data_IF_793200562658
#
_entry.id   IF_793200562658
#
_cell.length_a   1.000
_cell.length_b   1.000
_cell.length_c   1.000
_cell.angle_alpha   90.00
_cell.angle_beta   90.00
_cell.angle_gamma   90.00
#
_symmetry.space_group_name_H-M   'P 1'
#
loop_
_entity.id
_entity.type
_entity.pdbx_description
1 polymer ?
#
# COMPACT_ATOMS: atom_id res chain seq x y z
N UNK A 1 -25.11 3.81 56.96
CA UNK A 1 -23.95 4.30 56.67
C UNK A 1 -23.41 3.91 55.66
N UNK A 2 -24.28 4.61 54.57
CA UNK A 2 -23.24 4.26 53.22
C UNK A 2 -21.83 5.38 53.06
N UNK A 3 -20.72 4.48 52.75
CA UNK A 3 -19.74 5.16 52.67
C UNK A 3 -19.31 5.96 51.12
N UNK A 4 -19.42 7.13 50.98
CA UNK A 4 -19.26 7.90 49.74
C UNK A 4 -18.08 7.81 49.54
N UNK A 5 -17.94 7.12 48.53
CA UNK A 5 -16.63 7.00 47.39
C UNK A 5 -16.14 8.20 46.92
N UNK A 6 -15.60 9.46 47.37
CA UNK A 6 -15.16 10.55 47.03
C UNK A 6 -14.09 10.43 45.90
N UNK A 7 -14.43 10.11 44.63
CA UNK A 7 -13.29 10.36 43.35
C UNK A 7 -12.72 11.27 43.41
N UNK A 8 -12.08 11.82 44.85
CA UNK A 8 -10.88 13.08 44.76
C UNK A 8 -9.95 12.46 43.57
N UNK A 9 -9.90 12.46 41.99
CA UNK A 9 -8.39 12.40 41.23
C UNK A 9 -8.17 13.71 41.28
N UNK A 10 -7.58 13.42 42.33
CA UNK A 10 -6.11 14.88 42.50
C UNK A 10 -5.48 15.60 40.99
N UNK A 11 -5.64 16.72 40.80
CA UNK A 11 -5.00 17.58 39.76
C UNK A 11 -3.73 16.84 38.86
N UNK A 12 -2.74 16.12 39.64
CA UNK A 12 -1.82 15.49 39.51
C UNK A 12 -1.93 14.51 38.73
N UNK A 13 -2.62 13.48 39.03
CA UNK A 13 -3.40 12.33 38.07
C UNK A 13 -4.27 12.82 37.03
N UNK A 14 -5.03 13.47 36.96
CA UNK A 14 -5.55 14.08 35.82
C UNK A 14 -4.33 14.58 34.79
N UNK A 15 -3.49 15.14 34.68
CA UNK A 15 -2.49 15.80 34.40
C UNK A 15 -1.61 14.85 34.10
N UNK A 16 -1.05 13.96 34.37
CA UNK A 16 0.20 12.60 33.88
C UNK A 16 -0.55 11.65 33.04
N UNK A 17 -2.22 11.83 33.04
CA UNK A 17 -3.30 10.45 32.15
C UNK A 17 -3.14 11.58 30.56
N UNK A 18 -3.63 12.65 31.12
CA UNK A 18 -3.58 13.23 29.80
C UNK A 18 -1.96 13.45 28.82
N UNK A 19 -0.51 13.69 29.89
CA UNK A 19 0.53 13.91 29.32
C UNK A 19 0.54 12.55 28.62
N UNK A 20 0.38 11.33 29.04
CA UNK A 20 0.42 9.77 28.76
C UNK A 20 -0.64 9.38 27.63
N UNK A 21 -1.66 10.44 27.44
CA UNK A 21 -2.47 10.33 26.01
C UNK A 21 -2.06 11.40 24.74
N UNK A 22 -1.37 12.21 24.94
CA UNK A 22 -0.79 12.98 24.40
C UNK A 22 0.55 12.34 23.93
N UNK A 23 1.66 11.79 24.55
CA UNK A 23 2.51 11.28 24.01
C UNK A 23 2.15 10.03 23.13
N UNK A 24 1.67 9.05 23.89
CA UNK A 24 0.67 7.94 23.11
C UNK A 24 0.16 8.02 21.72
N UNK A 25 -0.63 9.66 21.78
CA UNK A 25 -0.58 10.18 20.22
C UNK A 25 0.18 10.52 19.53
N UNK A 26 0.84 11.39 20.20
CA UNK A 26 2.01 11.63 19.50
C UNK A 26 2.74 10.56 18.54
N UNK A 27 3.58 9.58 19.72
CA UNK A 27 4.29 8.67 19.08
C UNK A 27 3.39 8.36 17.72
N UNK A 28 1.70 7.86 17.97
CA UNK A 28 0.99 7.24 16.40
C UNK A 28 1.01 8.23 15.62
N UNK A 29 0.86 9.65 15.94
CA UNK A 29 1.03 10.47 14.70
C UNK A 29 2.13 9.90 13.70
N UNK A 30 3.21 9.88 14.33
CA UNK A 30 4.69 9.98 13.56
C UNK A 30 5.03 8.75 13.19
N UNK A 31 4.74 7.27 14.01
CA UNK A 31 5.43 6.23 13.50
C UNK A 31 4.80 5.40 12.97
N UNK A 32 3.32 4.89 13.00
CA UNK A 32 2.64 3.64 12.87
C UNK A 32 1.11 3.77 12.46
N UNK A 33 0.44 3.80 11.58
CA UNK A 33 -0.55 3.61 11.44
C UNK A 33 -1.62 2.28 10.94
N UNK A 34 -2.62 2.00 10.96
CA UNK A 34 -3.50 1.24 10.79
C UNK A 34 -4.49 1.68 9.29
N UNK A 35 -4.75 1.05 8.47
CA UNK A 35 -6.41 1.21 7.33
C UNK A 35 -6.56 0.14 7.45
N UNK A 36 -7.97 0.11 7.19
CA UNK A 36 -8.79 -1.26 6.70
C UNK A 36 -8.88 -0.79 5.29
N UNK A 37 -9.05 -2.06 4.15
CA UNK A 37 -8.55 -1.95 2.57
C UNK A 37 -9.80 -2.08 2.27
N UNK A 38 -10.78 -1.45 1.81
CA UNK A 38 -12.01 -1.60 1.34
C UNK A 38 -12.29 -2.26 -0.21
N UNK A 39 -11.33 -1.90 -1.29
CA UNK A 39 -11.22 -2.59 -2.34
C UNK A 39 -10.61 -3.63 -2.62
N UNK A 40 -10.76 -4.25 -4.06
CA UNK A 40 -9.84 -5.27 -4.17
C UNK A 40 -8.45 -5.10 -5.04
N UNK A 41 -8.72 -3.66 -5.46
CA UNK A 41 -7.32 -3.45 -6.69
C UNK A 41 -5.52 -3.98 -6.45
N UNK A 42 -5.49 -4.78 -4.45
CA UNK A 42 -4.37 -5.01 -3.97
C UNK A 42 -4.41 -6.65 -4.32
N UNK A 43 -5.34 -7.39 -4.49
CA UNK A 43 -5.72 -8.94 -4.88
C UNK A 43 -4.84 -9.32 -5.42
N UNK A 44 -4.52 -10.31 -5.02
CA UNK A 44 -3.88 -11.54 -3.93
C UNK A 44 -3.43 -11.00 -2.62
N UNK A 45 -2.35 -10.26 -2.80
CA UNK A 45 -1.67 -9.61 -1.61
C UNK A 45 -2.46 -9.07 -0.71
N UNK A 46 -3.47 -8.11 -0.42
CA UNK A 46 -3.97 -7.49 0.39
C UNK A 46 -5.70 -7.77 -0.39
N UNK A 47 -6.41 -8.93 0.52
CA UNK A 47 -7.89 -8.71 -0.08
C UNK A 47 -8.99 -7.68 0.90
N UNK A 48 -9.78 -7.58 0.49
CA UNK A 48 -11.10 -6.49 0.80
C UNK A 48 -11.51 -6.74 2.26
N UNK A 49 -11.39 -6.08 3.34
CA UNK A 49 -11.93 -6.11 4.41
C UNK A 49 -10.82 -6.13 5.42
N UNK A 50 -9.77 -6.00 5.11
CA UNK A 50 -7.84 -6.55 5.13
C UNK A 50 -7.51 -5.37 6.53
N UNK A 51 -6.87 -5.54 7.19
CA UNK A 51 -6.00 -4.29 8.00
C UNK A 51 -4.51 -4.49 7.58
N UNK A 52 -4.14 -3.24 7.64
CA UNK A 52 -2.33 -2.97 7.13
C UNK A 52 -2.22 -2.26 8.06
N UNK A 53 -0.82 -2.66 8.77
CA UNK A 53 0.47 -1.85 9.44
C UNK A 53 1.12 -0.89 8.47
N UNK A 54 0.65 0.25 8.52
CA UNK A 54 1.83 1.11 8.08
C UNK A 54 2.85 2.15 8.84
N UNK A 55 3.72 1.64 7.89
CA UNK A 55 5.17 2.57 8.87
C UNK A 55 5.21 3.76 8.47
N UNK A 56 5.02 4.96 8.84
CA UNK A 56 4.93 6.20 8.31
C UNK A 56 6.31 6.78 8.61
N UNK A 57 7.47 6.35 9.43
CA UNK A 57 8.77 6.79 9.58
C UNK A 57 9.50 6.13 8.83
N UNK A 58 8.53 5.16 8.02
CA UNK A 58 9.75 4.02 7.32
C UNK A 58 11.02 4.90 6.28
N UNK A 59 10.28 5.78 5.41
CA UNK A 59 10.57 7.01 4.36
C UNK A 59 11.65 7.61 4.95
N UNK A 60 10.56 8.29 6.11
CA UNK A 60 10.39 9.83 6.91
C UNK A 60 10.00 10.19 7.78
N UNK A 61 10.61 10.65 8.67
CA UNK A 61 10.05 10.79 10.32
C UNK A 61 9.51 12.13 10.12
N UNK A 62 8.03 12.61 10.40
CA UNK A 62 7.27 14.09 10.01
C UNK A 62 7.02 14.15 11.59
N UNK A 63 6.80 15.51 11.76
CA UNK A 63 6.35 16.17 13.31
C UNK A 63 5.14 15.61 13.87
N UNK A 64 4.72 15.22 14.51
CA UNK A 64 3.61 14.83 15.35
C UNK A 64 2.67 15.80 14.84
N UNK A 65 1.18 15.32 14.37
CA UNK A 65 0.29 16.47 14.18
C UNK A 65 0.38 17.12 12.96
N UNK A 66 1.38 17.23 11.89
CA UNK A 66 2.28 18.01 10.90
C UNK A 66 2.40 16.91 9.68
N UNK A 67 2.57 18.03 8.97
CA UNK A 67 2.64 17.25 7.38
C UNK A 67 4.67 17.59 7.41
N UNK A 68 5.59 18.62 8.18
CA UNK A 68 6.57 18.60 8.04
C UNK A 68 7.62 17.66 8.29
N UNK A 69 8.01 17.46 7.25
CA UNK A 69 9.71 16.13 7.41
C UNK A 69 10.32 16.74 8.34
N UNK A 70 10.84 16.24 9.39
CA UNK A 70 12.50 16.14 9.76
C UNK A 70 13.67 15.73 9.44
N UNK A 71 13.37 14.33 8.76
CA UNK A 71 14.16 13.20 8.53
C UNK A 71 13.91 12.78 7.50
N UNK A 72 14.59 12.50 6.22
CA UNK A 72 14.49 11.76 5.73
C UNK A 72 15.60 10.29 5.65
N UNK A 73 14.64 9.28 5.83
CA UNK A 73 15.56 8.05 6.32
C UNK A 73 16.02 7.10 4.76
N UNK A 74 14.56 6.56 4.19
CA UNK A 74 14.77 5.69 2.87
C UNK A 74 14.15 5.81 1.93
N UNK A 75 14.24 5.93 0.37
CA UNK A 75 13.70 5.83 -0.58
C UNK A 75 12.91 4.54 -0.91
N UNK A 76 11.64 4.53 -1.41
CA UNK A 76 11.06 3.39 -1.85
C UNK A 76 11.60 2.60 -2.88
N UNK A 77 11.32 1.42 -2.58
CA UNK A 77 12.02 0.47 -3.59
C UNK A 77 11.22 -0.25 -4.58
N UNK A 78 11.26 -0.94 -5.54
CA UNK A 78 10.83 -1.78 -6.18
C UNK A 78 10.53 -3.07 -5.23
N UNK A 79 8.96 -3.65 -5.46
CA UNK A 79 8.38 -3.95 -5.18
C UNK A 79 7.36 -3.64 -3.57
N UNK A 80 7.94 -2.27 -2.86
CA UNK A 80 7.52 -1.69 -1.53
C UNK A 80 5.98 -1.93 -1.91
N UNK A 81 5.15 -2.19 -1.03
CA UNK A 81 4.11 -2.06 -0.82
C UNK A 81 3.53 -0.53 0.10
N UNK A 82 3.05 0.58 -0.46
CA UNK A 82 3.08 1.77 -0.47
C UNK A 82 1.61 2.66 -0.47
N UNK A 83 1.22 3.52 0.70
CA UNK A 83 0.52 3.84 1.03
C UNK A 83 0.90 5.53 0.84
N UNK A 84 -0.27 6.26 -0.22
CA UNK A 84 0.06 7.74 -0.54
C UNK A 84 -1.41 8.66 -1.03
N UNK A 85 -0.86 9.73 -0.98
CA UNK A 85 -1.83 10.10 -1.01
C UNK A 85 -2.60 10.32 -2.89
N UNK A 86 -3.47 10.16 -3.31
CA UNK A 86 -3.51 9.90 -4.40
C UNK A 86 -3.21 11.86 -5.05
N UNK A 87 -2.46 12.19 -6.31
CA UNK A 87 -2.44 13.30 -6.66
C UNK A 87 -3.98 14.40 -6.74
N UNK A 88 -4.42 13.71 -7.47
CA UNK A 88 -6.26 14.21 -8.32
C UNK A 88 -7.18 14.78 -7.06
N UNK A 89 -7.45 13.32 -6.51
CA UNK A 89 -8.22 13.44 -4.99
C UNK A 89 -7.94 13.73 -3.86
N UNK A 90 -6.29 13.65 -3.33
CA UNK A 90 -6.16 13.60 -1.83
C UNK A 90 -6.96 12.62 -1.18
N UNK A 91 -6.91 11.40 -1.96
CA UNK A 91 -7.32 9.93 -1.39
C UNK A 91 -6.41 8.97 -0.81
N UNK A 92 -6.63 8.12 0.52
CA UNK A 92 -5.36 7.80 0.74
C UNK A 92 -5.76 5.96 0.06
N UNK A 93 -4.33 5.62 -0.75
CA UNK A 93 -4.34 4.91 -1.80
C UNK A 93 -2.88 3.47 -1.15
N UNK A 94 -3.39 2.33 -1.85
CA UNK A 94 -2.38 1.15 -1.33
C UNK A 94 -1.75 0.80 -2.51
N UNK A 95 -0.65 0.70 -2.98
CA UNK A 95 -0.35 0.33 -4.36
C UNK A 95 1.21 -0.26 -4.29
N UNK A 96 1.62 -0.92 -5.49
CA UNK A 96 2.86 -1.50 -5.11
C UNK A 96 3.75 -0.50 -6.22
N UNK A 97 5.11 -0.02 -5.73
CA UNK A 97 6.21 -0.05 -6.46
C UNK A 97 6.71 -0.93 -7.64
N UNK A 98 6.90 -0.14 -8.60
CA UNK A 98 6.99 -0.87 -10.06
C UNK A 98 8.17 -0.75 -10.34
N UNK A 99 8.23 1.03 -10.35
CA UNK A 99 9.41 1.39 -10.95
C UNK A 99 9.95 2.69 -10.22
N UNK A 100 11.06 2.68 -10.00
CA UNK A 100 11.74 4.24 -9.06
C UNK A 100 12.72 4.96 -9.92
N UNK A 101 12.83 5.90 -9.26
CA UNK A 101 13.53 7.52 -10.64
C UNK A 101 14.74 6.65 -11.12
N UNK A 102 14.57 7.36 -12.14
CA UNK A 102 15.45 6.81 -13.19
C UNK A 102 15.50 5.61 -14.35
N UNK A 103 14.27 4.47 -13.86
CA UNK A 103 13.98 3.35 -14.46
C UNK A 103 13.08 4.27 -16.01
N UNK A 104 13.21 2.95 -16.23
CA UNK A 104 12.66 3.14 -17.93
C UNK A 104 11.03 2.53 -17.80
N UNK A 105 10.08 2.37 -17.74
CA UNK A 105 8.99 0.85 -17.40
C UNK A 105 7.99 1.20 -18.85
N UNK A 106 7.67 0.24 -18.93
CA UNK A 106 6.45 0.03 -20.21
C UNK A 106 5.81 -1.36 -20.09
N UNK A 107 4.86 -1.70 -20.55
CA UNK A 107 3.84 -2.48 -20.35
C UNK A 107 3.14 -2.72 -21.38
N UNK A 108 3.18 -4.04 -21.92
CA UNK A 108 2.15 -4.78 -22.73
C UNK A 108 1.40 -5.97 -22.49
N UNK A 109 0.34 -6.05 -22.98
CA UNK A 109 -0.77 -6.89 -22.55
C UNK A 109 -0.19 -7.40 -21.02
N UNK A 110 -0.28 -6.68 -20.33
CA UNK A 110 0.43 -6.96 -18.65
C UNK A 110 1.63 -7.49 -18.56
N UNK A 111 2.57 -7.52 -19.40
CA UNK A 111 4.28 -7.96 -19.47
C UNK A 111 4.82 -6.51 -19.31
N UNK A 112 5.31 -6.77 -18.17
CA UNK A 112 6.41 -5.75 -17.65
C UNK A 112 7.57 -5.46 -18.43
N UNK A 113 8.30 -4.20 -19.02
CA UNK A 113 9.33 -4.29 -19.38
C UNK A 113 10.52 -3.31 -18.42
N UNK A 114 11.32 -3.31 -17.48
CA UNK A 114 11.95 -2.18 -17.01
C UNK A 114 13.36 -2.36 -16.99
N UNK A 115 14.62 -1.47 -18.06
CA UNK A 115 15.06 -1.14 -18.27
C UNK A 115 15.53 -2.13 -19.65
N UNK A 116 14.25 -2.07 -20.49
CA UNK A 116 15.30 -3.51 -21.13
C UNK A 116 14.59 -4.65 -20.64
N UNK A 117 14.44 -5.53 -19.38
CA UNK A 117 14.42 -6.27 -18.80
C UNK A 117 12.98 -6.59 -18.54
N UNK A 118 12.18 -7.79 -19.47
CA UNK A 118 11.29 -8.51 -19.29
C UNK A 118 11.06 -9.22 -17.51
N UNK A 119 9.79 -9.16 -16.97
CA UNK A 119 9.82 -9.49 -15.57
C UNK A 119 9.05 -10.54 -16.08
N UNK A 120 9.64 -11.80 -15.09
CA UNK A 120 9.41 -13.70 -15.48
C UNK A 120 8.00 -13.77 -14.69
N UNK A 121 7.17 -14.38 -15.25
CA UNK A 121 5.94 -14.70 -14.65
C UNK A 121 5.59 -16.42 -14.44
N UNK A 122 5.47 -17.18 -13.36
CA UNK A 122 5.09 -18.41 -13.16
C UNK A 122 3.46 -18.33 -12.96
N UNK A 123 2.99 -19.14 -14.01
CA UNK A 123 1.37 -19.02 -13.25
C UNK A 123 0.70 -19.88 -14.47
N UNK A 124 -0.52 -20.16 -14.46
CA UNK A 124 -1.54 -19.81 -13.44
C UNK A 124 -1.20 -20.85 -12.06
N UNK A 125 -0.95 -20.65 -10.66
CA UNK A 125 -0.88 -20.93 -9.71
C UNK A 125 -2.49 -22.75 -9.67
N UNK A 126 -1.75 -23.32 -9.33
CA UNK A 126 -3.31 -24.15 -9.51
C UNK A 126 -4.12 -23.44 -8.21
N UNK A 127 -5.07 -23.78 -8.13
CA UNK A 127 -6.61 -23.18 -7.72
C UNK A 127 -6.51 -23.52 -5.90
N UNK A 128 -5.48 -25.09 -5.42
CA UNK A 128 -5.85 -25.72 -4.49
C UNK A 128 -4.11 -24.20 -3.68
N UNK A 129 -3.63 -24.09 -4.18
CA UNK A 129 -2.62 -23.16 -3.68
C UNK A 129 -2.51 -21.88 -3.71
N UNK A 130 -3.90 -21.41 -4.00
CA UNK A 130 -4.04 -19.34 -4.23
C UNK A 130 -4.53 -19.68 -2.85
N UNK A 131 -4.35 -17.84 -2.61
CA UNK A 131 -4.94 -17.02 -1.54
C UNK A 131 -6.60 -16.55 -2.51
N UNK A 132 -6.94 -17.13 -3.55
CA UNK A 132 -8.11 -16.72 -4.13
C UNK A 132 -8.88 -18.18 -3.84
N UNK A 133 -9.12 -18.73 -2.71
CA UNK A 133 -9.96 -19.63 -2.68
C UNK A 133 -11.83 -19.53 -2.66
N UNK A 134 -11.56 -18.20 -2.67
CA UNK A 134 -13.32 -17.92 -2.93
C UNK A 134 -13.94 -17.46 -3.81
N UNK A 135 -14.98 -17.86 -4.03
CA UNK A 135 -15.93 -18.11 -5.25
C UNK A 135 -16.00 -16.96 -5.63
N UNK A 136 -16.04 -15.96 -4.92
CA UNK A 136 -16.15 -14.39 -5.38
C UNK A 136 -14.87 -14.48 -6.08
N UNK A 137 -14.15 -14.87 -6.46
CA UNK A 137 -12.63 -14.59 -7.04
C UNK A 137 -12.41 -15.15 -8.33
N UNK A 138 -13.52 -16.77 -8.31
CA UNK A 138 -13.14 -17.39 -9.70
C UNK A 138 -12.49 -16.80 -10.93
N UNK A 139 -13.00 -15.54 -11.28
CA UNK A 139 -12.89 -14.74 -12.49
C UNK A 139 -11.53 -14.39 -12.50
N UNK A 140 -10.49 -14.95 -11.51
CA UNK A 140 -9.08 -14.25 -11.40
C UNK A 140 -8.49 -14.82 -11.69
N UNK A 141 -7.12 -15.06 -12.57
CA UNK A 141 -5.73 -16.10 -11.97
C UNK A 141 -4.67 -15.12 -11.40
N UNK A 142 -4.13 -16.42 -10.78
CA UNK A 142 -3.12 -15.69 -9.63
C UNK A 142 -1.50 -15.90 -10.89
N UNK A 143 -1.11 -15.17 -10.62
CA UNK A 143 0.73 -15.42 -11.17
C UNK A 143 1.79 -14.70 -10.62
N UNK A 144 2.74 -15.26 -10.40
CA UNK A 144 3.59 -15.05 -9.29
C UNK A 144 4.97 -14.46 -10.28
N UNK A 145 4.66 -13.06 -10.10
CA UNK A 145 5.65 -12.07 -11.00
C UNK A 145 7.07 -11.55 -9.83
N UNK A 146 8.02 -11.89 -10.97
CA UNK A 146 9.39 -11.64 -10.32
C UNK A 146 10.07 -10.05 -10.94
N UNK A 147 10.27 -9.10 -10.50
CA UNK A 147 10.85 -7.91 -10.84
C UNK A 147 12.22 -7.51 -10.11
N UNK A 148 13.15 -8.07 -10.57
CA UNK A 148 14.78 -7.94 -10.22
C UNK A 148 14.69 -8.43 -8.74
N UNK A 149 14.43 -10.00 -9.13
CA UNK A 149 15.02 -11.16 -7.96
C UNK A 149 14.03 -10.71 -7.07
N UNK A 150 12.96 -9.83 -6.60
CA UNK A 150 11.62 -9.78 -5.73
C UNK A 150 10.23 -10.47 -6.55
N UNK A 151 10.16 -11.35 -6.02
CA UNK A 151 8.64 -12.11 -6.35
C UNK A 151 7.63 -11.57 -5.62
N UNK A 152 6.40 -11.80 -6.16
CA UNK A 152 4.82 -11.30 -5.65
C UNK A 152 3.84 -12.05 -6.14
N UNK A 153 2.81 -12.02 -6.15
CA UNK A 153 1.70 -12.19 -6.50
C UNK A 153 0.66 -11.11 -7.18
N UNK A 154 0.58 -11.39 -8.41
CA UNK A 154 -0.67 -10.66 -9.00
C UNK A 154 -1.64 -11.40 -9.58
N UNK A 155 -2.64 -10.43 -9.51
CA UNK A 155 -4.12 -11.34 -10.20
C UNK A 155 -4.52 -10.54 -11.57
N UNK A 156 -4.69 -11.41 -12.30
CA UNK A 156 -5.37 -10.93 -13.77
C UNK A 156 -6.55 -11.84 -14.49
N UNK A 157 -7.61 -11.14 -14.75
CA UNK A 157 -8.94 -11.43 -15.26
C UNK A 157 -9.01 -12.38 -16.37
N UNK A 158 -9.26 -13.95 -16.03
CA UNK A 158 -9.47 -15.08 -16.64
C UNK A 158 -9.63 -14.23 -18.48
N UNK A 159 -10.78 -13.72 -18.83
CA UNK A 159 -11.27 -12.86 -19.85
C UNK A 159 -11.05 -11.33 -19.38
N UNK A 160 -9.86 -10.55 -20.55
CA UNK A 160 -9.96 -8.88 -20.59
C UNK A 160 -11.19 -8.62 -20.12
N UNK A 161 -11.39 -7.90 -19.22
CA UNK A 161 -12.26 -6.89 -19.75
C UNK A 161 -12.22 -5.39 -20.61
N UNK A 162 -13.25 -5.04 -20.94
CA UNK A 162 -13.54 -4.10 -22.10
C UNK A 162 -12.57 -2.59 -21.49
N UNK A 163 -12.86 -2.47 -20.02
CA UNK A 163 -12.36 -1.50 -19.21
C UNK A 163 -10.95 -1.06 -19.21
N UNK A 164 -10.72 -2.50 -19.38
CA UNK A 164 -9.10 -2.57 -18.33
C UNK A 164 -7.54 -2.80 -19.18
N UNK A 165 -6.64 -1.74 -18.98
CA UNK A 165 -5.93 -1.20 -19.62
C UNK A 165 -4.66 -1.98 -19.00
N UNK A 166 -4.75 -2.63 -20.39
CA UNK A 166 -2.99 -3.74 -20.22
C UNK A 166 -1.70 -3.18 -20.56
N UNK A 167 -1.66 -2.38 -21.27
CA UNK A 167 -0.54 -1.64 -22.37
C UNK A 167 -0.83 -0.53 -21.91
N UNK A 168 1.03 0.25 -21.47
CA UNK A 168 1.25 1.59 -21.57
C UNK A 168 2.59 1.88 -22.08
N UNK A 169 2.85 2.88 -22.85
CA UNK A 169 4.48 3.31 -23.51
C UNK A 169 5.17 3.54 -22.79
N UNK A 170 6.49 3.24 -23.17
CA UNK A 170 7.71 3.31 -21.92
C UNK A 170 7.58 4.96 -21.75
N UNK A 171 8.07 5.21 -20.51
CA UNK A 171 7.57 6.11 -19.59
C UNK A 171 9.29 5.87 -18.79
N UNK A 172 9.93 7.22 -18.97
CA UNK A 172 11.42 7.28 -18.32
C UNK A 172 10.86 7.47 -16.80
N UNK A 173 11.49 7.56 -15.24
CA UNK A 173 10.53 7.60 -14.22
C UNK A 173 11.45 9.42 -13.88
N UNK A 174 10.97 10.68 -13.62
CA UNK A 174 11.82 11.67 -13.03
C UNK A 174 12.45 11.18 -11.57
N UNK A 175 13.33 12.03 -11.28
CA UNK A 175 13.43 12.17 -9.91
C UNK A 175 12.52 12.82 -8.73
N UNK A 176 12.08 11.76 -7.51
CA UNK A 176 11.59 11.80 -6.80
C UNK A 176 9.97 11.55 -7.07
N UNK A 177 9.71 10.76 -7.93
CA UNK A 177 8.55 10.45 -8.64
C UNK A 177 8.73 8.64 -8.76
N UNK A 178 7.53 7.75 -8.71
CA UNK A 178 6.93 6.35 -8.73
C UNK A 178 5.95 6.20 -9.41
N UNK A 179 6.49 5.25 -10.30
CA UNK A 179 5.56 4.28 -10.98
C UNK A 179 4.56 3.50 -9.75
N UNK A 180 3.69 3.29 -9.75
CA UNK A 180 2.69 1.86 -9.31
C UNK A 180 1.83 1.80 -9.58
N UNK A 181 1.91 0.35 -9.22
CA UNK A 181 0.62 -0.78 -10.06
C UNK A 181 -0.13 -1.31 -9.01
N UNK A 182 -1.39 -1.27 -8.83
CA UNK A 182 -2.44 -2.90 -8.21
C UNK A 182 -1.58 -3.82 -8.37
N UNK A 183 -1.59 -5.01 -7.62
CA UNK A 183 -1.61 -5.89 -7.92
C UNK A 183 -2.64 -6.76 -8.57
N UNK A 184 -4.33 -6.58 -8.64
CA UNK A 184 -5.26 -7.16 -9.38
C UNK A 184 -4.78 -5.98 -10.56
N UNK A 185 -4.18 -6.15 -11.13
CA UNK A 185 -3.94 -5.94 -12.67
C UNK A 185 -5.26 -5.22 -13.36
N UNK A 186 -5.98 -6.16 -13.56
CA UNK A 186 -6.94 -5.43 -14.98
C UNK A 186 -8.50 -4.91 -14.19
N UNK A 187 -8.19 -4.49 -12.48
CA UNK A 187 -8.87 -4.06 -11.56
C UNK A 187 -8.81 -2.79 -10.71
N UNK A 188 -8.00 -2.31 -10.82
CA UNK A 188 -7.07 -1.07 -10.51
C UNK A 188 -6.92 0.47 -11.06
N UNK A 189 -7.12 1.18 -10.20
CA UNK A 189 -6.91 2.51 -10.57
C UNK A 189 -5.36 3.28 -9.89
N UNK A 190 -4.91 3.04 -10.90
CA UNK A 190 -2.86 3.46 -10.56
C UNK A 190 -2.30 4.17 -11.95
N UNK A 191 -1.22 3.95 -12.18
CA UNK A 191 -0.25 4.79 -12.81
C UNK A 191 -1.14 5.02 -14.25
N UNK A 192 -1.91 3.96 -14.70
CA UNK A 192 -2.46 4.03 -15.63
C UNK A 192 -4.19 5.07 -15.89
N UNK A 193 -4.30 5.80 -14.56
CA UNK A 193 -5.45 6.41 -14.46
C UNK A 193 -4.63 7.81 -13.94
N UNK A 194 -3.96 7.79 -13.38
CA UNK A 194 -3.54 8.81 -12.44
C UNK A 194 -1.83 9.47 -12.10
N UNK A 195 -1.63 8.53 -13.66
CA UNK A 195 0.35 8.99 -13.43
C UNK A 195 1.13 8.54 -12.38
N UNK A 196 2.19 9.36 -12.47
CA UNK A 196 3.05 8.93 -11.76
C UNK A 196 3.09 9.84 -10.13
N UNK A 197 3.61 9.18 -9.16
CA UNK A 197 3.13 9.53 -7.57
C UNK A 197 4.06 10.12 -7.47
N UNK A 198 4.35 11.55 -6.99
CA UNK A 198 5.85 12.52 -6.39
C UNK A 198 5.66 12.02 -5.13
N UNK A 199 7.15 11.48 -4.84
CA UNK A 199 7.79 11.14 -3.31
C UNK A 199 6.92 12.18 -2.03
N UNK A 200 6.61 13.25 -2.09
CA UNK A 200 5.96 13.60 -1.16
C UNK A 200 4.67 13.41 -0.83
N UNK A 201 3.81 12.84 -1.56
CA UNK A 201 2.40 12.12 -1.58
C UNK A 201 2.77 10.78 -1.04
N UNK A 202 3.82 10.00 -0.56
CA UNK A 202 3.98 8.77 -0.06
C UNK A 202 3.90 8.62 1.52
N UNK A 203 3.16 7.92 2.15
CA UNK A 203 2.48 8.33 3.38
C UNK A 203 3.32 7.24 4.29
N UNK A 204 3.43 6.17 3.78
CA UNK A 204 4.82 5.38 4.55
C UNK A 204 4.53 3.86 3.24
N UNK A 205 5.58 2.75 4.42
CA UNK A 205 5.08 1.65 4.04
C UNK A 205 4.65 0.20 4.24
N UNK A 206 3.61 -0.44 3.85
CA UNK A 206 3.14 -1.45 4.28
C UNK A 206 4.15 -2.55 4.78
N UNK A 207 3.75 -2.60 6.21
CA UNK A 207 4.78 -3.74 6.86
C UNK A 207 4.07 -5.34 7.22
N UNK A 208 2.92 -5.10 7.31
CA UNK A 208 2.24 -6.63 7.31
C UNK A 208 0.63 -6.19 6.69
N UNK A 209 0.20 -7.31 6.77
CA UNK A 209 -1.11 -7.48 6.63
C UNK A 209 -2.10 -8.07 7.70
N UNK A 210 -2.84 -7.83 8.33
CA UNK A 210 -3.32 -8.53 9.33
C UNK A 210 -5.40 -8.99 8.47
N UNK A 211 -4.92 -10.51 8.95
CA UNK A 211 -5.87 -11.06 8.12
C UNK A 211 -7.53 -10.52 8.45
N UNK A 212 -8.87 -9.70 7.69
CA UNK A 212 -9.56 -10.06 8.06
C UNK A 212 -10.22 -11.03 8.74
N UNK A 213 -11.18 -11.36 10.10
CA UNK A 213 -11.86 -12.41 10.30
C UNK A 213 -12.74 -12.63 8.90
N UNK A 214 -13.13 -13.60 8.31
CA UNK A 214 -13.83 -14.24 7.43
C UNK A 214 -15.34 -14.31 8.07
N UNK A 215 -15.94 -13.13 8.07
CA UNK A 215 -17.33 -13.38 8.22
C UNK A 215 -18.39 -14.32 7.14
#
# INVERSE_FOLDING_TARGET
MAEQWSFHSTPRKIGFILSLILCVSALRSTFFDWHHVPTQSMVPTILPGDRIIVSKSFYRVRLPFSSITVLKRNSPERSDVITFLDPDKDLLMVKRVIGIPGDRVEMDDNQLIINGIEASYIGPQNSKDTNLVDSKFSHLREFNETISEKSHNIAIFSIKPKWSQRSFESKTIPISHYLVLGDNRDDSSDYRTFGLIPEDRIMGKVLSVGISQKI
#
